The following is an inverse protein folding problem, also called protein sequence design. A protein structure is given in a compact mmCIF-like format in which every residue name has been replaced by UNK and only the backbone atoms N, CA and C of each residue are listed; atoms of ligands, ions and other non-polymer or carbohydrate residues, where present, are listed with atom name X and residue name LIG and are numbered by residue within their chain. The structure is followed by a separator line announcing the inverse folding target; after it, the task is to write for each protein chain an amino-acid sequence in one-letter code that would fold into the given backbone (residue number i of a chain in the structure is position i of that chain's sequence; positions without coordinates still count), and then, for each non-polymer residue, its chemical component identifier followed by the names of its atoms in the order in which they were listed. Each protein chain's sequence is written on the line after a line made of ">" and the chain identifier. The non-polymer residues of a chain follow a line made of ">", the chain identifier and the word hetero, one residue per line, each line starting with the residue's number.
data_IF_504166499752
#
_entry.id   IF_504166499752
#
_cell.length_a   1.000
_cell.length_b   1.000
_cell.length_c   1.000
_cell.angle_alpha   90.00
_cell.angle_beta   90.00
_cell.angle_gamma   90.00
#
_symmetry.space_group_name_H-M   'P 1'
#
loop_
_entity.id
_entity.type
_entity.pdbx_description
1 polymer ?
#
# COMPACT_ATOMS: atom_id res chain seq x y z
N UNK A 1 -30.45 -11.19 11.90
CA UNK A 1 -29.08 -11.40 10.17
C UNK A 1 -29.92 -12.11 9.49
N UNK A 2 -29.84 -11.52 8.14
CA UNK A 2 -30.54 -12.44 7.42
C UNK A 2 -30.33 -13.76 6.81
N UNK A 3 -31.01 -14.80 6.92
CA UNK A 3 -31.12 -16.57 7.02
C UNK A 3 -31.34 -16.87 5.46
N UNK A 4 -30.85 -17.07 4.78
CA UNK A 4 -30.79 -18.31 3.65
C UNK A 4 -30.79 -19.75 3.61
N UNK A 5 -32.76 -20.21 3.36
CA UNK A 5 -32.74 -21.61 3.53
C UNK A 5 -33.33 -22.09 2.05
N UNK A 6 -33.08 -23.36 1.63
CA UNK A 6 -33.24 -23.98 0.72
C UNK A 6 -32.55 -24.77 -0.15
N UNK A 7 -31.85 -25.70 -1.30
CA UNK A 7 -31.58 -26.47 -1.74
C UNK A 7 -30.24 -25.07 -2.87
N UNK A 8 -29.33 -24.98 -1.97
CA UNK A 8 -27.98 -24.47 -2.75
C UNK A 8 -26.51 -24.90 -3.14
N UNK A 9 -26.07 -25.15 -3.93
CA UNK A 9 -24.52 -25.62 -4.20
C UNK A 9 -23.32 -25.09 -3.46
N UNK A 10 -22.91 -25.91 -2.80
CA UNK A 10 -22.07 -25.42 -2.10
C UNK A 10 -20.69 -26.42 -1.98
N UNK A 11 -19.18 -26.16 -2.34
CA UNK A 11 -18.29 -26.62 -2.67
C UNK A 11 -16.80 -26.33 -1.40
N UNK A 12 -16.62 -27.75 -1.16
CA UNK A 12 -15.42 -27.44 0.23
C UNK A 12 -13.98 -27.54 -0.69
N UNK A 13 -13.15 -26.40 -0.20
CA UNK A 13 -11.80 -25.73 -0.41
C UNK A 13 -11.14 -26.48 0.66
N UNK A 14 -10.23 -27.06 0.40
CA UNK A 14 -8.85 -27.30 1.60
C UNK A 14 -7.75 -26.96 1.52
N UNK A 15 -6.94 -25.88 2.27
CA UNK A 15 -5.37 -25.68 1.96
C UNK A 15 -4.34 -26.89 2.83
N UNK A 16 -3.37 -27.40 2.45
CA UNK A 16 -3.00 -26.76 1.30
C UNK A 16 -3.38 -28.02 0.05
N UNK A 17 -4.67 -28.61 0.11
CA UNK A 17 -4.69 -30.42 -0.71
C UNK A 17 -5.09 -29.29 -1.90
N UNK A 18 -6.50 -28.73 -2.28
CA UNK A 18 -7.46 -28.34 -3.65
C UNK A 18 -7.82 -26.57 -3.50
N UNK A 19 -7.61 -26.52 -2.21
CA UNK A 19 -7.75 -24.36 -2.17
C UNK A 19 -7.01 -24.14 -3.32
N UNK A 20 -6.10 -24.20 -4.02
CA UNK A 20 -5.69 -23.06 -4.68
C UNK A 20 -6.15 -23.03 -5.79
N UNK A 21 -6.04 -24.59 -6.63
CA UNK A 21 -6.82 -25.28 -8.01
C UNK A 21 -8.28 -24.76 -7.90
N UNK A 22 -9.70 -24.79 -6.73
CA UNK A 22 -10.30 -24.60 -6.27
C UNK A 22 -10.72 -22.65 -6.51
N UNK A 23 -9.85 -21.89 -5.81
CA UNK A 23 -10.02 -20.53 -6.18
C UNK A 23 -9.29 -19.80 -7.50
N UNK A 24 -8.42 -20.46 -8.26
CA UNK A 24 -7.79 -20.51 -9.53
C UNK A 24 -9.19 -20.28 -10.24
N UNK A 25 -10.09 -21.93 -10.43
CA UNK A 25 -11.04 -22.37 -10.82
C UNK A 25 -12.38 -21.48 -10.74
N UNK A 26 -12.58 -20.48 -9.42
CA UNK A 26 -13.58 -19.63 -9.14
C UNK A 26 -13.44 -18.59 -9.70
N UNK A 27 -12.12 -18.26 -9.70
CA UNK A 27 -11.49 -17.04 -10.37
C UNK A 27 -11.81 -17.06 -12.26
N UNK A 28 -11.92 -18.25 -12.73
CA UNK A 28 -11.64 -18.68 -14.12
C UNK A 28 -13.63 -18.53 -14.67
N UNK A 29 -14.19 -19.09 -13.55
CA UNK A 29 -15.80 -18.69 -14.05
C UNK A 29 -16.10 -17.74 -13.63
N UNK A 30 -15.70 -16.48 -13.38
CA UNK A 30 -15.94 -15.07 -13.41
C UNK A 30 -16.65 -14.53 -14.90
N UNK A 31 -17.75 -14.05 -15.07
CA UNK A 31 -18.05 -13.15 -16.39
C UNK A 31 -18.08 -12.08 -16.22
N UNK A 32 -18.33 -11.24 -15.34
CA UNK A 32 -18.85 -10.40 -15.12
C UNK A 32 -18.11 -9.25 -13.83
N UNK A 33 -17.77 -9.46 -12.98
CA UNK A 33 -17.57 -9.29 -11.64
C UNK A 33 -16.84 -10.10 -10.59
N UNK A 34 -15.38 -9.57 -10.03
CA UNK A 34 -14.91 -10.13 -9.05
C UNK A 34 -14.75 -9.28 -7.93
N UNK A 35 -15.20 -9.28 -6.78
CA UNK A 35 -14.97 -8.49 -5.41
C UNK A 35 -14.23 -9.03 -4.45
N UNK A 36 -13.05 -9.16 -4.18
CA UNK A 36 -12.00 -9.43 -3.03
C UNK A 36 -11.79 -8.83 -1.88
N UNK A 37 -12.41 -9.56 -0.36
CA UNK A 37 -11.75 -8.68 0.69
C UNK A 37 -11.40 -9.54 1.39
N UNK A 38 -9.79 -9.58 1.27
CA UNK A 38 -8.91 -10.27 2.13
C UNK A 38 -8.03 -9.54 3.09
N UNK A 39 -7.54 -10.09 3.83
CA UNK A 39 -6.44 -9.41 4.96
C UNK A 39 -4.84 -9.14 4.36
N UNK A 40 -4.42 -9.63 3.17
CA UNK A 40 -3.69 -10.13 2.43
C UNK A 40 -3.31 -10.24 1.13
N UNK A 41 -2.80 -9.89 0.26
CA UNK A 41 -2.19 -10.76 -1.08
C UNK A 41 -1.32 -10.52 -1.46
N UNK A 42 -0.85 -11.72 -1.31
CA UNK A 42 0.87 -12.03 -1.33
C UNK A 42 0.91 -12.20 -2.80
N UNK A 43 2.13 -11.21 -3.23
CA UNK A 43 2.16 -11.35 -4.72
C UNK A 43 3.03 -12.20 -5.45
N UNK A 44 4.52 -12.30 -4.25
CA UNK A 44 5.59 -12.87 -4.62
C UNK A 44 5.82 -14.36 -4.10
N UNK A 45 5.05 -15.34 -4.15
CA UNK A 45 5.29 -17.02 -4.28
C UNK A 45 4.43 -18.06 -5.48
N UNK A 46 5.39 -18.85 -5.71
CA UNK A 46 5.38 -19.96 -6.65
C UNK A 46 4.62 -21.13 -6.39
N UNK A 47 3.61 -21.89 -7.23
CA UNK A 47 3.30 -22.52 -7.23
C UNK A 47 4.05 -23.88 -8.76
N UNK A 48 4.64 -24.61 -8.01
CA UNK A 48 5.70 -25.75 -8.68
C UNK A 48 6.53 -24.94 -9.70
N UNK A 49 6.52 -24.47 -10.98
CA UNK A 49 7.73 -24.26 -11.56
C UNK A 49 7.19 -22.83 -12.31
N UNK A 50 5.74 -22.05 -12.16
CA UNK A 50 5.02 -20.78 -11.98
C UNK A 50 4.42 -19.81 -11.39
N UNK A 51 4.38 -18.59 -11.83
CA UNK A 51 4.23 -17.68 -10.82
C UNK A 51 3.02 -18.21 -9.79
N UNK A 52 2.53 -16.90 -8.86
CA UNK A 52 1.58 -16.87 -8.09
C UNK A 52 0.44 -17.33 -9.27
N UNK A 53 -0.08 -18.60 -9.09
CA UNK A 53 -1.99 -18.77 -9.99
C UNK A 53 -2.79 -17.73 -9.58
N UNK A 54 -3.15 -17.46 -8.26
CA UNK A 54 -4.00 -16.31 -8.22
C UNK A 54 -3.87 -15.28 -8.83
N UNK A 55 -3.09 -14.51 -8.81
CA UNK A 55 -2.58 -13.16 -9.30
C UNK A 55 -2.59 -13.53 -11.19
N UNK A 56 -2.52 -14.69 -11.39
CA UNK A 56 -1.99 -14.83 -13.23
C UNK A 56 -3.71 -15.12 -13.48
N UNK A 57 -4.53 -15.53 -12.70
CA UNK A 57 -6.08 -16.06 -12.32
C UNK A 57 -6.74 -14.38 -12.92
N UNK A 58 -6.89 -13.73 -11.52
CA UNK A 58 -6.74 -12.48 -11.69
C UNK A 58 -6.67 -11.44 -12.80
N UNK A 59 -5.30 -11.33 -13.42
CA UNK A 59 -4.81 -10.93 -14.18
C UNK A 59 -5.55 -11.45 -15.56
N UNK A 60 -5.92 -12.68 -15.74
CA UNK A 60 -6.48 -13.23 -16.89
C UNK A 60 -7.94 -12.92 -17.40
N UNK A 61 -8.26 -12.69 -15.48
CA UNK A 61 -10.17 -12.43 -15.64
C UNK A 61 -10.35 -10.61 -16.20
N UNK A 62 -9.60 -10.44 -15.56
CA UNK A 62 -9.23 -8.89 -15.64
C UNK A 62 -9.29 -8.37 -17.61
N UNK A 63 -8.07 -9.62 -18.31
CA UNK A 63 -8.23 -9.38 -19.92
C UNK A 63 -9.37 -9.88 -20.20
N UNK A 64 -9.68 -10.69 -19.74
CA UNK A 64 -11.20 -10.85 -20.58
C UNK A 64 -11.95 -10.07 -20.52
N UNK A 65 -12.49 -8.99 -19.43
CA UNK A 65 -13.45 -7.91 -19.19
C UNK A 65 -14.26 -7.71 -18.30
N UNK A 66 -13.33 -8.63 -17.24
CA UNK A 66 -13.92 -8.61 -15.43
C UNK A 66 -13.53 -7.95 -15.16
N UNK A 67 -14.70 -7.43 -14.13
CA UNK A 67 -14.01 -5.59 -13.15
C UNK A 67 -13.65 -6.66 -11.83
N UNK A 68 -12.76 -6.24 -11.56
CA UNK A 68 -11.48 -6.99 -10.46
C UNK A 68 -11.78 -5.99 -9.54
N UNK A 69 -12.05 -5.90 -8.02
CA UNK A 69 -12.17 -4.82 -6.81
C UNK A 69 -11.78 -5.35 -6.11
N UNK A 70 -10.14 -5.12 -5.82
CA UNK A 70 -9.89 -5.73 -4.56
C UNK A 70 -9.37 -5.12 -3.02
N UNK A 71 -10.43 -5.23 -1.91
CA UNK A 71 -10.04 -4.74 -0.71
C UNK A 71 -8.89 -5.21 0.14
N UNK A 72 -8.12 -4.36 0.55
CA UNK A 72 -7.21 -4.50 1.48
C UNK A 72 -6.67 -4.26 3.15
N UNK A 73 -6.13 -5.08 4.10
CA UNK A 73 -6.49 -4.36 5.31
C UNK A 73 -5.40 -3.27 5.38
N UNK A 74 -5.76 -1.98 6.07
CA UNK A 74 -5.12 -1.18 6.09
C UNK A 74 -4.02 -0.91 7.29
N UNK A 75 -4.48 -2.23 8.33
CA UNK A 75 -3.66 -1.88 9.40
C UNK A 75 -2.24 -2.38 9.67
N UNK A 76 -1.61 -2.78 8.18
CA UNK A 76 -0.16 -3.49 8.22
C UNK A 76 0.28 -2.65 7.01
N UNK A 77 -0.62 -1.46 6.28
CA UNK A 77 0.27 -1.38 4.88
C UNK A 77 1.28 -0.48 5.19
N UNK A 78 1.02 0.22 6.69
CA UNK A 78 2.39 1.23 6.76
C UNK A 78 3.65 0.06 7.31
N UNK A 79 3.54 -0.71 7.36
CA UNK A 79 4.98 -2.23 8.07
C UNK A 79 5.60 -3.09 6.96
N UNK A 80 4.09 -3.26 5.23
CA UNK A 80 4.10 -4.53 5.09
C UNK A 80 4.22 -3.85 3.42
N UNK A 81 5.48 -3.56 3.17
CA UNK A 81 5.30 -2.73 1.42
C UNK A 81 4.87 -3.47 0.62
N UNK A 82 4.61 -4.79 1.01
CA UNK A 82 3.65 -5.60 -0.37
C UNK A 82 2.28 -5.44 -0.23
N UNK A 83 1.24 -5.16 0.43
CA UNK A 83 0.09 -4.29 0.55
C UNK A 83 -0.08 -3.24 -0.49
N UNK A 84 1.41 -2.15 -0.44
CA UNK A 84 1.35 -1.23 -0.99
C UNK A 84 1.67 -1.67 -2.42
N UNK A 85 2.38 -2.42 -2.96
CA UNK A 85 3.01 -3.00 -4.33
C UNK A 85 1.70 -3.29 -4.75
N UNK A 86 0.70 -4.28 -4.09
CA UNK A 86 -0.15 -4.98 -4.72
C UNK A 86 -1.24 -3.70 -5.46
N UNK A 87 -1.43 -2.59 -4.15
CA UNK A 87 -2.35 -1.62 -4.89
C UNK A 87 -1.71 -1.33 -6.00
N UNK A 88 -0.25 -0.67 -6.10
CA UNK A 88 0.17 0.11 -7.17
C UNK A 88 0.23 -0.89 -8.51
N UNK A 89 0.29 -2.45 -8.14
CA UNK A 89 -0.32 -3.11 -9.06
C UNK A 89 -1.12 -3.26 -10.21
N UNK A 90 -2.28 -3.27 -9.26
CA UNK A 90 -3.77 -3.15 -10.15
C UNK A 90 -4.15 -1.76 -10.29
N UNK A 91 -3.54 -0.64 -10.10
CA UNK A 91 -4.41 0.84 -9.82
C UNK A 91 -3.11 1.02 -11.14
N UNK A 92 -1.92 0.92 -11.26
CA UNK A 92 -0.86 1.60 -11.42
C UNK A 92 -0.41 1.13 -12.98
N UNK A 93 -0.47 -0.46 -12.84
CA UNK A 93 0.42 -0.96 -14.08
C UNK A 93 -1.41 -1.78 -14.59
N UNK A 94 -2.17 -2.53 -14.23
CA UNK A 94 -3.34 -3.18 -14.43
C UNK A 94 -4.03 -2.11 -15.05
N UNK A 95 -4.57 -1.07 -14.03
CA UNK A 95 -6.11 -0.01 -14.72
C UNK A 95 -5.22 0.94 -15.44
N UNK A 96 -4.34 1.93 -15.24
CA UNK A 96 -3.73 2.95 -15.67
C UNK A 96 -2.91 2.63 -17.12
N UNK A 97 -1.98 1.75 -16.97
CA UNK A 97 -0.94 1.38 -17.89
C UNK A 97 -1.78 0.17 -18.99
N UNK A 98 -2.44 -0.57 -18.25
CA UNK A 98 -3.34 -1.89 -19.53
C UNK A 98 -4.62 -1.33 -20.06
N UNK A 99 -5.29 -0.60 -19.04
CA UNK A 99 -6.64 -0.19 -19.24
C UNK A 99 -7.29 -1.31 -18.75
N UNK A 100 -7.19 -2.47 -17.61
CA UNK A 100 -7.96 -3.22 -17.56
C UNK A 100 -9.12 -2.67 -16.47
N UNK A 101 -10.21 -2.74 -16.46
CA UNK A 101 -10.91 -2.47 -14.82
C UNK A 101 -10.73 -3.50 -13.70
N UNK A 102 -9.68 -3.00 -13.25
CA UNK A 102 -9.40 -3.51 -12.12
C UNK A 102 -8.86 -1.87 -11.00
N UNK A 103 -9.13 -2.29 -9.45
CA UNK A 103 -8.80 -1.74 -8.81
C UNK A 103 -8.92 -2.09 -7.50
N UNK A 104 -7.70 -1.66 -6.56
CA UNK A 104 -7.26 -2.39 -5.51
C UNK A 104 -7.24 -0.68 -4.57
N UNK A 105 -7.89 -1.23 -3.04
CA UNK A 105 -7.20 0.01 -1.85
C UNK A 105 -7.66 -0.49 -0.86
N UNK A 106 -7.72 -0.15 0.32
CA UNK A 106 -7.40 -0.25 1.56
C UNK A 106 -8.59 -0.21 1.89
N UNK A 107 -9.18 -1.03 3.18
CA UNK A 107 -10.58 -0.87 3.94
C UNK A 107 -10.60 0.45 4.60
N UNK A 108 -11.05 1.92 4.66
CA UNK A 108 -10.93 2.71 5.73
C UNK A 108 -11.93 2.42 7.13
N UNK A 109 -11.53 2.86 8.24
CA UNK A 109 -11.91 2.23 9.39
C UNK A 109 -13.14 3.08 10.16
N UNK A 110 -13.51 2.83 10.87
CA UNK A 110 -14.44 2.98 12.25
C UNK A 110 -14.69 3.36 13.19
N UNK A 111 -15.40 3.67 14.05
CA UNK A 111 -15.52 3.46 15.64
C UNK A 111 -16.03 2.07 16.14
N UNK A 112 -16.40 1.45 14.70
CA UNK A 112 -17.02 -0.17 15.27
C UNK A 112 -16.30 -1.32 14.16
N UNK A 113 -15.66 -0.34 13.14
CA UNK A 113 -15.13 -1.92 12.40
C UNK A 113 -13.65 -1.56 11.93
N UNK A 114 -12.20 -1.63 12.90
CA UNK A 114 -11.20 -1.11 12.87
C UNK A 114 -10.30 -2.30 12.43
N UNK A 115 -10.27 -3.23 11.69
CA UNK A 115 -9.52 -4.10 10.79
C UNK A 115 -10.70 -4.80 9.97
N UNK A 116 -9.89 -4.94 8.64
CA UNK A 116 -10.28 -5.91 7.57
C UNK A 116 -9.49 -7.43 8.17
N UNK A 117 -10.38 -8.53 8.42
CA UNK A 117 -10.07 -9.45 8.56
C UNK A 117 -10.58 -10.71 7.52
N UNK A 118 -11.97 -10.22 6.26
CA UNK A 118 -11.97 -11.42 5.82
C UNK A 118 -10.77 -12.31 5.08
N UNK A 119 -11.71 -13.01 4.03
CA UNK A 119 -10.94 -13.92 3.36
C UNK A 119 -11.51 -14.99 2.21
N UNK A 120 -12.16 -14.14 1.31
CA UNK A 120 -13.52 -13.95 0.61
C UNK A 120 -13.40 -13.46 -0.48
N UNK A 121 -14.05 -13.70 -1.46
CA UNK A 121 -14.57 -13.26 -2.80
C UNK A 121 -16.06 -13.38 -3.35
N UNK A 122 -16.15 -12.87 -3.49
CA UNK A 122 -17.49 -12.82 -4.32
C UNK A 122 -17.34 -12.96 -6.24
N UNK A 123 -18.48 -13.57 -7.01
CA UNK A 123 -18.28 -13.55 -7.55
C UNK A 123 -19.42 -13.39 -8.78
N UNK A 124 -19.83 -12.53 -9.49
CA UNK A 124 -20.95 -12.14 -10.55
C UNK A 124 -21.77 -11.48 -9.66
N UNK A 125 -21.61 -11.66 -8.11
CA UNK A 125 -23.07 -11.35 -7.17
C UNK A 125 -23.66 -12.40 -6.91
N UNK A 126 -23.50 -13.93 -7.35
CA UNK A 126 -23.87 -14.84 -7.48
C UNK A 126 -23.44 -15.92 -6.59
N UNK A 127 -21.99 -15.83 -6.45
CA UNK A 127 -21.11 -16.78 -5.47
C UNK A 127 -20.02 -16.14 -4.91
N UNK A 128 -20.15 -16.50 -3.30
CA UNK A 128 -19.66 -16.32 -2.28
C UNK A 128 -18.45 -17.38 -1.49
N UNK A 129 -17.19 -17.04 -1.93
CA UNK A 129 -16.21 -18.13 -0.90
C UNK A 129 -16.00 -17.00 0.49
N UNK A 130 -16.37 -17.96 1.24
CA UNK A 130 -16.41 -17.75 2.78
C UNK A 130 -15.22 -18.67 3.34
N UNK A 131 -13.80 -18.54 3.76
CA UNK A 131 -12.94 -19.35 4.55
C UNK A 131 -12.23 -18.92 5.32
N UNK A 132 -10.73 -19.27 6.20
CA UNK A 132 -10.25 -19.08 6.89
C UNK A 132 -8.59 -19.17 6.09
N UNK A 133 -8.63 -18.84 4.89
CA UNK A 133 -7.21 -18.96 3.79
C UNK A 133 -7.08 -17.62 3.88
N UNK A 134 -6.04 -16.95 4.06
CA UNK A 134 -5.61 -15.84 3.47
C UNK A 134 -4.99 -16.08 2.52
N UNK A 135 -4.71 -14.72 1.61
CA UNK A 135 -4.33 -14.77 -0.27
C UNK A 135 -2.88 -15.05 -0.30
N UNK A 136 -1.88 -15.60 0.80
CA UNK A 136 -0.99 -15.26 0.75
C UNK A 136 -0.34 -17.41 0.73
N UNK A 137 1.26 -17.12 0.43
CA UNK A 137 1.57 -18.63 0.70
C UNK A 137 1.79 -19.40 1.76
N UNK A 138 1.59 -18.92 2.59
CA UNK A 138 1.49 -19.75 3.65
C UNK A 138 -0.05 -20.69 4.55
N UNK A 139 -0.93 -19.58 3.79
CA UNK A 139 -2.13 -20.67 3.96
C UNK A 139 -2.68 -21.56 2.34
N UNK A 140 -2.17 -21.03 1.17
CA UNK A 140 -2.13 -22.02 0.39
C UNK A 140 -1.10 -23.07 0.02
N UNK A 141 0.08 -23.13 1.08
CA UNK A 141 1.06 -24.41 0.73
C UNK A 141 1.09 -25.11 1.76
N UNK A 142 0.91 -24.54 3.58
CA UNK A 142 1.84 -24.91 4.87
C UNK A 142 0.60 -25.03 5.54
N UNK A 143 -0.52 -24.35 5.55
CA UNK A 143 -1.76 -24.26 6.72
C UNK A 143 -2.66 -24.73 6.19
N UNK A 144 -3.49 -25.53 7.44
CA UNK A 144 -4.44 -26.53 7.43
C UNK A 144 -5.71 -25.59 7.65
N UNK A 145 -6.26 -25.09 6.42
CA UNK A 145 -7.24 -24.23 6.23
C UNK A 145 -8.63 -24.73 5.68
N UNK A 146 -9.56 -24.18 5.52
CA UNK A 146 -11.23 -24.76 5.05
C UNK A 146 -11.88 -23.12 4.24
N UNK A 147 -12.39 -23.22 3.31
CA UNK A 147 -13.21 -22.54 2.56
C UNK A 147 -14.22 -23.28 2.23
N UNK A 148 -15.87 -22.50 1.99
CA UNK A 148 -16.78 -23.26 1.13
C UNK A 148 -17.46 -21.74 0.22
N UNK A 149 -17.15 -22.30 -1.08
CA UNK A 149 -17.69 -21.73 -1.77
C UNK A 149 -19.61 -21.79 -2.30
N UNK A 150 -20.15 -20.86 -1.85
CA UNK A 150 -21.80 -21.11 -2.11
C UNK A 150 -21.94 -20.51 -3.26
N UNK A 151 -23.18 -21.11 -4.51
CA UNK A 151 -23.78 -20.55 -5.16
C UNK A 151 -25.20 -20.52 -5.19
N UNK A 152 -25.36 -18.97 -4.71
CA UNK A 152 -26.81 -18.59 -4.11
C UNK A 152 -26.59 -16.92 -4.10
N UNK A 153 -27.45 -16.43 -5.09
CA UNK A 153 -27.42 -14.86 -5.22
C UNK A 153 -27.70 -13.83 -4.77
N UNK A 154 -28.81 -14.27 -3.55
CA UNK A 154 -29.08 -14.16 -2.30
C UNK A 154 -28.23 -13.54 -1.23
N UNK A 155 -27.37 -14.94 -1.42
CA UNK A 155 -26.77 -15.05 -0.13
C UNK A 155 -25.21 -13.98 -0.21
N UNK A 156 -25.01 -14.59 -1.84
CA UNK A 156 -23.92 -13.48 -2.29
C UNK A 156 -24.08 -11.72 -2.31
N UNK A 157 -25.44 -11.57 -2.71
CA UNK A 157 -26.07 -10.20 -1.96
C UNK A 157 -25.74 -9.53 -0.84
N UNK A 158 -25.95 -10.23 0.04
CA UNK A 158 -25.93 -10.11 1.61
C UNK A 158 -24.02 -9.57 2.12
N UNK A 159 -23.49 -10.32 1.28
CA UNK A 159 -21.97 -10.22 1.05
C UNK A 159 -21.47 -8.70 0.59
N UNK A 160 -22.08 -8.39 -0.71
CA UNK A 160 -22.10 -7.79 -1.53
C UNK A 160 -22.23 -6.32 -1.02
N UNK A 161 -23.31 -6.31 -0.65
CA UNK A 161 -23.84 -5.07 0.43
C UNK A 161 -22.98 -5.00 1.49
N UNK A 162 -22.33 -5.53 2.25
CA UNK A 162 -21.02 -5.36 3.04
C UNK A 162 -19.91 -5.29 2.29
N UNK A 163 -19.24 -5.49 1.47
CA UNK A 163 -18.41 -5.30 0.78
C UNK A 163 -18.75 -3.56 -0.07
N UNK A 164 -19.58 -3.39 -0.45
CA UNK A 164 -20.01 -2.01 -0.83
C UNK A 164 -19.93 -0.98 0.42
N UNK A 165 -20.33 -1.34 1.40
CA UNK A 165 -20.36 -0.09 2.65
C UNK A 165 -18.73 -0.22 3.09
N UNK A 166 -18.11 -0.91 3.21
CA UNK A 166 -16.73 -1.05 3.66
C UNK A 166 -16.05 -0.54 2.30
N UNK A 167 -16.47 -0.63 1.05
CA UNK A 167 -15.67 -0.36 -0.23
C UNK A 167 -15.63 1.15 -0.33
N UNK A 168 -17.20 2.38 0.02
CA UNK A 168 -17.35 3.40 -0.53
C UNK A 168 -17.12 4.16 1.23
N UNK A 169 -16.59 3.01 2.12
CA UNK A 169 -16.40 4.39 3.07
C UNK A 169 -14.89 4.95 3.26
N UNK A 170 -14.52 6.39 3.94
CA UNK A 170 -13.58 6.76 3.89
C UNK A 170 -13.71 7.43 5.26
N UNK A 171 -12.16 7.50 5.63
CA UNK A 171 -11.70 8.47 7.00
C UNK A 171 -10.48 8.93 6.80
N UNK A 172 -10.03 10.04 7.94
CA UNK A 172 -9.07 11.00 7.89
C UNK A 172 -7.55 10.67 7.57
N UNK A 173 -7.64 9.49 7.94
CA UNK A 173 -6.40 9.08 8.23
C UNK A 173 -5.99 7.65 7.08
N UNK A 174 -6.78 7.37 6.25
CA UNK A 174 -6.48 5.98 5.53
C UNK A 174 -6.15 6.60 4.03
N UNK A 175 -5.06 6.19 3.94
CA UNK A 175 -3.88 6.60 2.57
C UNK A 175 -3.81 5.45 1.60
N UNK A 176 -4.48 4.74 0.54
CA UNK A 176 -4.09 3.76 -0.16
C UNK A 176 -3.21 3.42 -0.99
N UNK A 177 -2.59 4.96 -1.76
CA UNK A 177 -1.73 5.20 -2.93
C UNK A 177 -0.44 5.18 -2.04
N UNK A 178 -0.40 5.39 -0.62
CA UNK A 178 0.84 5.93 0.06
C UNK A 178 1.37 7.15 -0.55
N UNK A 179 0.89 8.55 -0.94
CA UNK A 179 1.05 9.22 -1.67
C UNK A 179 0.70 10.40 -0.31
N UNK A 180 0.98 9.90 0.76
CA UNK A 180 0.11 11.28 1.77
C UNK A 180 -0.59 11.95 2.25
N UNK A 181 -1.61 11.75 1.40
CA UNK A 181 -3.13 12.46 1.00
C UNK A 181 -3.98 11.49 1.50
N UNK A 182 -4.68 11.57 2.57
CA UNK A 182 -5.52 10.44 2.84
C UNK A 182 -7.11 10.92 1.90
N UNK A 183 -7.44 9.16 1.49
CA UNK A 183 -8.55 8.86 0.34
C UNK A 183 -9.73 9.89 0.43
N UNK A 184 -10.24 10.34 2.00
CA UNK A 184 -10.77 11.21 2.27
C UNK A 184 -10.85 12.43 1.60
N UNK A 185 -9.62 13.01 1.87
CA UNK A 185 -9.65 14.57 0.99
C UNK A 185 -9.05 14.33 -0.29
N UNK A 186 -8.65 13.61 -1.15
CA UNK A 186 -8.47 13.01 -1.79
C UNK A 186 -10.01 13.19 -2.70
N UNK A 187 -10.70 12.44 -2.49
CA UNK A 187 -12.67 12.42 -2.51
C UNK A 187 -12.87 13.61 -2.78
N UNK A 188 -12.77 14.51 -1.83
CA UNK A 188 -13.40 15.74 -1.28
C UNK A 188 -13.43 16.59 -2.68
N UNK A 189 -11.46 16.53 -2.94
CA UNK A 189 -11.25 17.67 -3.79
C UNK A 189 -11.61 16.94 -5.36
N UNK A 190 -11.58 15.76 -5.57
CA UNK A 190 -11.75 15.17 -6.70
C UNK A 190 -10.47 14.70 -7.93
N UNK A 191 -9.73 14.65 -6.65
CA UNK A 191 -8.41 13.64 -6.99
C UNK A 191 -8.20 12.47 -6.98
N UNK A 192 -6.92 11.41 -7.22
CA UNK A 192 -7.51 9.63 -7.23
C UNK A 192 -6.91 8.99 -5.52
N UNK A 193 -7.88 9.44 -4.85
CA UNK A 193 -7.74 8.10 -4.04
C UNK A 193 -6.63 6.82 -4.13
N UNK A 194 -6.60 6.11 -5.01
CA UNK A 194 -6.24 4.91 -5.30
C UNK A 194 -5.37 4.78 -6.82
N UNK A 195 -4.65 5.76 -6.99
CA UNK A 195 -2.97 5.94 -7.71
C UNK A 195 -2.80 7.72 -7.89
N UNK A 196 -1.48 7.46 -7.43
CA UNK A 196 -0.47 8.71 -7.26
C UNK A 196 -0.03 9.07 -8.63
N UNK A 197 0.01 7.81 -9.06
CA UNK A 197 0.61 7.68 -10.85
C UNK A 197 -0.34 8.57 -11.33
N UNK A 198 0.00 9.71 -12.33
CA UNK A 198 -0.27 10.80 -13.12
C UNK A 198 0.35 10.26 -14.54
N UNK A 199 -0.81 9.50 -15.45
CA UNK A 199 -0.53 8.92 -16.74
C UNK A 199 -0.21 9.55 -17.47
N UNK A 200 0.79 9.10 -18.55
CA UNK A 200 1.76 10.02 -19.48
C UNK A 200 3.07 10.91 -18.81
N UNK A 201 3.14 11.30 -17.67
CA UNK A 201 3.51 11.51 -17.08
C UNK A 201 4.66 11.15 -16.18
N UNK A 202 5.84 11.81 -15.81
CA UNK A 202 6.88 11.00 -14.96
C UNK A 202 6.53 11.98 -13.07
N UNK A 203 5.11 12.60 -12.74
CA UNK A 203 4.92 13.67 -12.14
C UNK A 203 4.12 12.54 -11.50
N UNK A 204 3.57 12.65 -9.97
CA UNK A 204 2.71 12.17 -8.58
C UNK A 204 1.98 13.30 -8.29
N UNK A 205 0.27 12.54 -8.41
CA UNK A 205 -0.36 13.56 -8.19
C UNK A 205 -0.36 14.40 -7.10
N UNK A 206 0.34 14.21 -5.63
CA UNK A 206 0.37 14.98 -4.62
C UNK A 206 1.60 16.19 -5.05
N UNK A 207 2.18 15.82 -6.30
CA UNK A 207 3.13 17.00 -6.65
C UNK A 207 2.70 17.96 -7.90
N UNK A 208 1.13 18.25 -8.38
CA UNK A 208 0.78 18.87 -9.08
C UNK A 208 0.15 20.17 -8.26
N UNK A 209 0.15 21.30 -9.42
CA UNK A 209 -0.75 22.18 -9.13
C UNK A 209 -1.39 22.44 -10.13
N UNK A 210 -2.67 22.23 -9.52
CA UNK A 210 -4.07 22.01 -10.53
C UNK A 210 -4.38 24.02 -10.89
N UNK A 211 -4.54 24.93 -9.64
CA UNK A 211 -5.33 25.97 -10.06
C UNK A 211 -4.07 27.33 -10.06
N UNK A 212 -2.85 26.78 -10.24
CA UNK A 212 -1.03 27.21 -10.41
C UNK A 212 -0.85 28.50 -9.74
N UNK A 213 -1.61 28.32 -8.48
CA UNK A 213 -0.79 29.24 -7.15
C UNK A 213 0.14 29.19 -6.90
N UNK A 214 1.17 28.08 -6.78
CA UNK A 214 2.31 27.63 -6.55
C UNK A 214 2.59 26.81 -5.39
N UNK A 215 1.26 26.42 -4.53
CA UNK A 215 1.13 25.07 -4.01
C UNK A 215 0.63 23.84 -4.84
N UNK A 216 1.56 22.66 -4.13
CA UNK A 216 1.32 21.37 -4.89
C UNK A 216 -0.35 20.88 -4.23
N UNK A 217 -1.03 20.21 -4.33
CA UNK A 217 -2.07 19.35 -3.17
C UNK A 217 -1.38 18.88 -2.41
N UNK A 218 0.05 18.05 -1.85
CA UNK A 218 0.50 17.86 -0.74
C UNK A 218 0.67 19.05 0.23
N UNK A 219 0.78 20.00 -0.16
CA UNK A 219 0.92 21.60 0.28
C UNK A 219 0.05 21.80 0.99
N UNK A 220 -0.70 21.90 0.04
CA UNK A 220 -2.31 22.25 0.14
C UNK A 220 -3.24 21.55 1.12
N UNK A 221 -2.64 19.93 1.14
CA UNK A 221 -3.51 19.12 2.60
C UNK A 221 -2.78 19.83 4.05
N UNK A 222 -1.40 19.95 3.53
CA UNK A 222 -0.89 20.19 4.64
C UNK A 222 -0.73 21.45 5.29
N UNK A 223 -1.47 22.31 4.74
CA UNK A 223 -1.76 23.75 5.10
C UNK A 223 -2.99 24.31 5.41
N UNK A 224 -4.09 23.07 4.87
CA UNK A 224 -5.44 22.64 5.30
C UNK A 224 -6.38 23.58 4.09
N UNK A 225 -5.58 24.15 3.07
CA UNK A 225 -6.02 24.97 1.82
C UNK A 225 -6.79 24.06 1.01
N UNK A 226 -7.33 24.53 -0.85
CA UNK A 226 -8.26 23.58 -1.68
C UNK A 226 -7.43 23.64 -2.64
N UNK A 227 -6.62 22.39 -3.08
CA UNK A 227 -5.89 22.23 -4.14
C UNK A 227 -6.36 23.11 -5.79
N UNK A 228 -7.94 22.88 -5.60
CA UNK A 228 -8.83 23.62 -7.27
C UNK A 228 -8.97 25.45 -6.95
N UNK A 229 -8.64 25.86 -5.42
CA UNK A 229 -8.86 27.22 -5.51
C UNK A 229 -7.82 28.08 -5.35
N UNK A 230 -7.35 29.47 -5.95
CA UNK A 230 -6.01 29.79 -5.96
C UNK A 230 -5.83 30.74 -4.69
N UNK A 231 -7.21 30.91 -3.93
CA UNK A 231 -7.39 31.75 -2.77
C UNK A 231 -8.51 31.07 -2.02
N UNK A 232 -8.09 30.20 -1.12
CA UNK A 232 -9.03 29.46 -0.47
C UNK A 232 -10.15 30.44 0.89
N UNK A 233 -9.47 31.36 0.72
CA UNK A 233 -10.19 32.15 1.89
C UNK A 233 -11.10 33.02 1.46
N UNK A 234 -11.30 33.46 0.25
CA UNK A 234 -11.11 34.17 -0.85
C UNK A 234 -10.95 36.01 -0.45
N UNK A 235 -9.94 36.20 0.38
CA UNK A 235 -9.15 37.39 1.10
C UNK A 235 -8.49 38.15 -0.28
N UNK A 236 -8.12 37.68 -1.29
CA UNK A 236 -7.72 38.58 -1.99
C UNK A 236 -5.66 38.21 -2.10
N UNK A 237 -5.67 37.36 -1.57
CA UNK A 237 -4.26 36.58 -1.68
C UNK A 237 -3.91 35.08 -2.05
N UNK A 238 -3.31 34.91 -2.85
CA UNK A 238 -3.09 33.65 -3.02
C UNK A 238 -2.17 32.70 -2.31
N UNK A 239 -2.99 31.56 -2.30
CA UNK A 239 -2.25 30.43 -1.44
C UNK A 239 -0.81 30.59 -0.96
N UNK A 240 -0.18 30.59 -2.23
CA UNK A 240 1.07 30.32 -2.41
C UNK A 240 1.80 31.46 -1.96
N UNK A 241 0.93 32.36 -2.01
CA UNK A 241 1.61 33.97 -1.26
C UNK A 241 1.20 34.03 0.13
N UNK A 242 0.23 33.20 0.58
CA UNK A 242 0.37 33.59 2.10
C UNK A 242 0.92 32.81 2.69
N UNK A 243 1.69 31.82 2.37
CA UNK A 243 2.92 31.48 3.17
C UNK A 243 4.18 32.03 3.32
N UNK A 244 3.92 33.02 2.74
CA UNK A 244 4.90 34.49 3.27
C UNK A 244 4.52 35.63 3.87
N UNK A 245 3.32 36.23 3.93
CA UNK A 245 2.66 37.26 4.52
C UNK A 245 2.12 36.41 5.74
N UNK A 246 2.03 35.14 6.12
CA UNK A 246 1.77 34.26 7.71
C UNK A 246 3.29 34.78 8.03
N UNK A 247 4.45 34.39 7.69
CA UNK A 247 5.52 34.63 8.24
C UNK A 247 5.95 36.12 8.72
N UNK A 248 5.50 37.08 7.87
CA UNK A 248 5.99 38.29 7.67
C UNK A 248 5.05 39.00 8.81
N UNK A 249 3.62 38.57 9.97
CA UNK A 249 3.09 38.85 10.70
C UNK A 249 2.86 37.63 11.93
N UNK A 250 4.37 36.61 12.13
CA UNK A 250 4.56 35.88 12.74
C UNK A 250 3.59 34.91 13.41
N UNK A 251 2.56 34.36 12.65
CA UNK A 251 1.59 33.23 12.59
C UNK A 251 1.99 32.04 11.69
N UNK A 252 1.03 30.97 11.80
CA UNK A 252 1.17 29.81 11.26
C UNK A 252 1.04 29.91 9.55
N UNK A 253 1.27 29.55 8.29
CA UNK A 253 0.64 29.31 7.25
C UNK A 253 -0.51 29.16 6.90
N UNK A 254 -0.70 27.84 7.79
CA UNK A 254 -1.89 26.79 8.26
C UNK A 254 -2.98 28.08 8.55
N UNK A 255 -2.89 28.98 9.22
CA UNK A 255 -4.17 29.81 9.77
C UNK A 255 -4.28 30.98 8.33
N UNK A 256 -3.26 31.54 7.63
CA UNK A 256 -3.44 32.25 6.50
C UNK A 256 -3.82 31.51 5.71
N UNK A 257 -4.17 30.32 5.38
CA UNK A 257 -5.16 29.09 4.43
C UNK A 257 -6.27 29.57 4.74
N UNK A 258 -7.06 29.63 5.29
CA UNK A 258 -8.47 29.58 6.12
C UNK A 258 -9.14 30.89 6.37
N UNK A 259 -7.98 31.73 6.97
CA UNK A 259 -8.68 33.18 7.75
C UNK A 259 -8.27 34.47 7.23
N UNK A 260 -9.11 35.06 6.47
CA UNK A 260 -9.03 36.65 6.63
C UNK A 260 -8.19 37.33 7.41
N UNK A 261 -7.86 37.43 8.62
CA UNK A 261 -7.44 38.10 9.85
C UNK A 261 -6.39 37.46 10.64
N UNK A 262 -5.64 36.91 9.94
CA UNK A 262 -4.66 35.76 10.29
C UNK A 262 -4.13 35.93 11.82
N UNK A 263 -3.78 37.81 12.48
CA UNK A 263 -2.95 38.13 13.35
C UNK A 263 -4.14 38.46 14.73
N UNK A 264 -5.37 38.44 13.83
CA UNK A 264 -6.75 38.60 14.36
C UNK A 264 -6.53 40.59 15.24
N UNK A 265 -5.62 41.29 14.61
CA UNK A 265 -5.81 42.55 14.91
C UNK A 265 -6.80 43.45 14.38
N UNK A 266 -7.61 43.24 13.75
CA UNK A 266 -9.10 43.67 12.91
C UNK A 266 -8.48 44.68 11.81
N UNK A 267 -7.38 43.90 11.23
CA UNK A 267 -7.81 44.56 9.89
C UNK A 267 -7.37 43.08 8.88
N UNK A 268 -8.16 43.41 7.80
CA UNK A 268 -8.07 42.30 7.00
C UNK A 268 -6.54 41.77 5.95
N UNK A 269 -6.15 40.88 5.97
CA UNK A 269 -5.13 40.53 5.59
C UNK A 269 -5.16 40.93 3.78
N UNK A 270 -5.47 40.98 3.12
CA UNK A 270 -5.76 41.21 2.03
C UNK A 270 -5.61 43.18 2.21
N UNK A 271 -6.52 43.50 2.79
CA UNK A 271 -5.92 45.09 3.47
C UNK A 271 -4.56 45.44 4.03
N UNK A 272 -3.88 44.84 4.20
CA UNK A 272 -2.94 44.62 5.22
C UNK A 272 -1.79 45.05 3.98
N UNK A 273 -1.83 43.49 3.08
CA UNK A 273 -1.08 42.95 1.72
C UNK A 273 -1.06 44.03 1.09
N UNK A 274 -2.00 44.80 0.78
CA UNK A 274 -2.60 45.92 -0.02
C UNK A 274 -2.93 45.20 -1.56
N UNK A 275 -3.79 43.90 -1.37
CA UNK A 275 -4.60 43.56 -3.07
C UNK A 275 -6.18 44.07 -2.85
N UNK A 276 -6.42 44.62 -3.62
CA UNK A 276 -8.04 45.25 -4.11
C UNK A 276 -8.68 44.16 -4.07
N UNK A 277 -9.65 44.10 -3.39
CA UNK A 277 -10.90 42.93 -3.35
C UNK A 277 -11.47 42.77 -4.78
N UNK A 278 -11.55 41.56 -5.43
CA UNK A 278 -11.99 41.77 -6.58
C UNK A 278 -13.22 41.99 -6.52
N UNK A 279 -14.29 42.91 -6.70
CA UNK A 279 -15.51 43.23 -6.80
C UNK A 279 -15.97 42.55 -7.84
N UNK A 280 -16.65 41.36 -7.86
CA UNK A 280 -17.78 40.46 -8.26
C UNK A 280 -18.75 41.29 -8.92
N UNK A 281 -18.73 42.75 -9.23
CA UNK A 281 -19.79 43.62 -9.20
C UNK A 281 -20.09 44.38 -10.79
N UNK A 282 -20.56 43.72 -11.71
CA UNK A 282 -20.74 44.24 -13.14
C UNK A 282 -20.40 45.31 -13.14
N UNK A 283 -19.48 45.64 -14.29
CA UNK A 283 -19.01 47.19 -14.85
C UNK A 283 -17.78 47.15 -15.84
N UNK A 284 -18.46 46.95 -17.30
CA UNK A 284 -17.69 48.09 -18.46
C UNK A 284 -16.18 47.05 -18.57
N UNK A 285 -15.93 46.32 -19.92
CA UNK A 285 -15.22 46.65 -20.49
C UNK A 285 -14.37 48.55 -21.18
N UNK A 286 -13.58 48.63 -20.41
CA UNK A 286 -12.69 49.75 -21.19
C UNK A 286 -11.45 49.20 -21.98
N UNK A 287 -11.04 49.73 -23.37
CA UNK A 287 -10.29 49.39 -23.74
C UNK A 287 -9.49 50.23 -24.04
N UNK A 288 -8.21 50.29 -23.30
CA UNK A 288 -7.32 51.53 -23.20
C UNK A 288 -6.11 51.60 -23.49
N UNK A 289 -5.78 51.75 -25.06
CA UNK A 289 -4.70 51.08 -25.57
C UNK A 289 -3.25 52.19 -25.11
N UNK A 290 -2.32 51.62 -24.61
CA UNK A 290 -1.26 52.79 -24.15
C UNK A 290 -0.36 51.90 -24.94
N UNK A 291 0.14 52.23 -26.02
CA UNK A 291 1.81 52.04 -26.65
C UNK A 291 2.87 53.02 -25.98
N UNK A 292 3.98 52.27 -25.38
CA UNK A 292 5.37 52.67 -25.09
C UNK A 292 6.32 51.69 -25.78
N UNK A 293 6.84 52.41 -26.92
CA UNK A 293 8.22 51.93 -27.41
C UNK A 293 9.22 52.77 -27.50
N UNK A 294 10.60 51.79 -27.18
CA UNK A 294 12.12 52.13 -27.25
C UNK A 294 12.75 52.54 -26.59
N UNK A 295 13.70 51.63 -26.43
CA UNK A 295 15.50 52.72 -26.01
C UNK A 295 16.09 52.01 -24.89
N UNK A 296 16.85 50.51 -25.15
CA UNK A 296 18.05 50.18 -26.01
C UNK A 296 18.80 50.24 -25.93
N UNK A 297 20.12 49.11 -25.11
CA UNK A 297 21.66 49.41 -25.22
C UNK A 297 21.92 47.70 -25.64
N UNK A 298 22.57 47.44 -26.27
CA UNK A 298 23.08 46.18 -27.12
C UNK A 298 24.70 45.40 -26.14
N UNK A 299 25.03 44.44 -25.71
CA UNK A 299 26.15 43.57 -26.61
C UNK A 299 27.05 43.92 -25.12
N UNK A 300 26.84 42.43 -24.73
CA UNK A 300 28.23 41.70 -25.15
C UNK A 300 28.47 40.24 -24.39
N UNK A 301 29.30 39.14 -25.27
CA UNK A 301 29.48 38.12 -25.25
C UNK A 301 30.11 37.54 -25.05
N UNK A 302 30.22 36.72 -23.76
CA UNK A 302 31.34 36.37 -23.36
C UNK A 302 31.56 34.91 -21.86
N UNK A 303 31.15 33.73 -22.73
CA UNK A 303 31.30 32.65 -21.77
C UNK A 303 32.64 32.64 -21.28
N UNK A 304 32.86 32.11 -19.47
CA UNK A 304 33.50 31.02 -18.99
C UNK A 304 33.21 30.68 -17.77
N UNK A 305 33.21 29.48 -17.45
CA UNK A 305 33.30 28.41 -16.55
C UNK A 305 33.80 29.51 -15.33
N UNK A 306 33.58 30.20 -14.49
CA UNK A 306 34.37 30.60 -13.26
C UNK A 306 34.97 29.18 -12.06
N UNK A 307 35.41 28.43 -12.31
CA UNK A 307 36.22 27.03 -11.62
C UNK A 307 36.56 27.99 -10.64
N UNK A 308 36.05 28.21 -9.59
CA UNK A 308 37.23 28.79 -8.63
C UNK A 308 37.07 27.30 -7.08
N UNK A 309 38.83 27.85 -6.88
CA UNK A 309 39.82 26.60 -6.66
C UNK A 309 39.18 27.09 -4.64
N UNK A 310 38.61 26.39 -3.65
CA UNK A 310 38.07 26.13 -2.65
C UNK A 310 36.82 26.05 -2.00
N UNK A 311 36.40 24.76 -1.91
CA UNK A 311 34.91 24.33 -1.33
C UNK A 311 34.93 24.07 0.16
N UNK A 312 35.43 24.94 1.14
CA UNK A 312 35.46 25.21 2.24
C UNK A 312 35.41 26.54 2.61
N UNK A 313 35.33 27.46 1.76
CA UNK A 313 35.75 28.76 1.85
C UNK A 313 34.35 29.45 2.77
N UNK A 314 32.96 28.94 2.61
CA UNK A 314 31.42 29.17 2.98
C UNK A 314 31.65 28.92 4.51
N UNK A 315 30.77 29.17 5.43
CA UNK A 315 30.09 29.13 6.37
C UNK A 315 29.49 28.16 6.31
N UNK A 316 28.39 27.89 5.79
CA UNK A 316 27.33 26.71 5.14
C UNK A 316 28.40 25.50 4.84
N UNK A 317 29.49 25.32 4.43
CA UNK A 317 30.24 24.18 3.79
C UNK A 317 31.15 23.65 5.15
N UNK A 318 31.15 24.65 6.34
CA UNK A 318 32.23 23.80 7.35
C UNK A 318 31.29 23.65 8.16
N UNK A 319 29.75 23.70 8.36
CA UNK A 319 28.50 23.56 8.73
C UNK A 319 28.28 21.94 8.75
N UNK A 320 28.17 21.69 7.04
CA UNK A 320 27.75 20.80 6.48
C UNK A 320 29.17 19.52 6.64
N UNK A 321 30.20 19.93 7.19
CA UNK A 321 31.25 19.14 7.08
C UNK A 321 30.93 18.85 8.63
N UNK A 322 30.93 19.67 9.32
CA UNK A 322 30.93 18.87 10.90
C UNK A 322 29.36 17.58 11.43
N UNK A 323 27.99 18.46 10.46
CA UNK A 323 27.46 17.40 10.69
C UNK A 323 27.42 15.82 10.50
N UNK A 324 28.78 15.59 8.81
CA UNK A 324 28.70 14.70 8.40
C UNK A 324 29.40 13.84 9.53
N UNK A 325 30.63 14.83 9.74
CA UNK A 325 31.74 14.16 11.35
C UNK A 325 30.75 13.75 12.61
N UNK A 326 30.08 14.57 12.93
CA UNK A 326 29.29 14.11 13.97
C UNK A 326 28.22 12.75 13.31
N UNK A 327 27.53 12.79 12.73
CA UNK A 327 27.00 11.69 11.97
C UNK A 327 27.60 10.25 11.82
N UNK A 328 28.79 10.09 11.29
CA UNK A 328 30.12 9.20 11.49
C UNK A 328 30.30 8.61 12.91
N UNK A 329 30.44 9.77 13.90
CA UNK A 329 30.94 8.95 15.16
C UNK A 329 29.74 8.62 16.02
N UNK A 330 28.38 9.12 15.72
CA UNK A 330 27.25 8.59 16.30
C UNK A 330 27.26 7.02 15.15
N UNK A 331 27.19 6.73 14.44
CA UNK A 331 26.99 5.71 13.84
C UNK A 331 28.35 4.49 14.44
N UNK A 332 29.77 5.36 14.58
CA UNK A 332 30.44 4.28 14.90
C UNK A 332 30.28 3.95 16.64
N UNK A 333 29.79 4.93 17.13
CA UNK A 333 29.24 4.71 18.55
C UNK A 333 28.02 3.39 19.34
N UNK A 334 27.41 3.63 18.08
CA UNK A 334 26.09 2.78 17.73
C UNK A 334 26.38 1.49 17.38
N UNK A 335 27.24 1.00 16.57
CA UNK A 335 27.93 -0.22 16.53
C UNK A 335 28.64 -0.63 17.16
N UNK A 336 29.82 0.30 17.93
CA UNK A 336 30.65 -0.48 19.38
C UNK A 336 29.65 -0.59 20.37
N UNK A 337 28.04 -0.20 20.48
CA UNK A 337 27.38 -0.62 21.47
C UNK A 337 26.64 -1.78 21.12
N UNK A 338 26.40 -2.59 19.60
CA UNK A 338 25.62 -3.66 19.62
C UNK A 338 26.98 -4.60 19.60
N UNK A 339 28.06 -4.22 19.56
CA UNK A 339 28.97 -5.62 20.42
C UNK A 339 29.34 -5.60 21.63
N UNK A 340 29.12 -4.60 22.66
CA UNK A 340 28.86 -4.55 23.95
C UNK A 340 27.86 -4.96 24.73
N UNK A 341 26.68 -5.61 24.21
CA UNK A 341 25.59 -5.82 24.92
C UNK A 341 25.87 -7.22 25.13
N UNK A 342 25.67 -7.69 25.98
CA UNK A 342 25.56 -9.39 26.74
C UNK A 342 24.01 -9.71 25.74
N UNK A 343 24.54 -11.04 25.31
CA UNK A 343 23.58 -11.70 24.49
C UNK A 343 22.55 -12.14 25.80
N UNK A 344 21.34 -11.31 25.50
CA UNK A 344 20.28 -12.24 26.09
C UNK A 344 19.66 -13.36 25.35
N UNK A 345 19.51 -14.44 25.83
CA UNK A 345 18.95 -15.26 25.33
C UNK A 345 17.00 -14.81 25.52
N UNK A 346 16.84 -15.21 23.88
CA UNK A 346 15.55 -14.49 24.02
C UNK A 346 14.62 -16.34 24.27
N UNK A 347 14.12 -16.65 25.09
CA UNK A 347 13.12 -17.20 25.30
C UNK A 347 12.16 -17.20 23.75
N UNK A 348 12.48 -18.07 23.22
CA UNK A 348 11.36 -18.15 22.16
C UNK A 348 10.00 -18.06 22.56
N UNK A 349 8.93 -17.03 22.60
CA UNK A 349 7.57 -17.34 22.50
C UNK A 349 7.10 -17.58 21.21
N UNK A 350 6.15 -18.39 21.31
CA UNK A 350 5.74 -18.34 19.60
C UNK A 350 4.76 -17.77 19.34
N UNK A 351 4.95 -16.32 18.12
CA UNK A 351 3.65 -15.90 18.17
C UNK A 351 3.13 -15.88 16.66
N UNK A 352 1.87 -16.00 17.18
CA UNK A 352 1.02 -16.55 16.09
C UNK A 352 0.55 -15.27 15.03
N UNK A 353 0.62 -15.48 13.63
CA UNK A 353 0.51 -14.85 12.90
C UNK A 353 -0.45 -13.42 12.94
N UNK A 354 -1.42 -13.58 13.99
CA UNK A 354 -2.58 -12.46 14.22
C UNK A 354 -1.82 -11.20 15.40
N UNK A 355 -0.76 -11.40 15.59
CA UNK A 355 0.43 -10.97 16.59
C UNK A 355 -0.73 -10.84 18.01
N UNK A 356 -1.15 -11.57 18.33
CA UNK A 356 -1.99 -11.89 19.83
C UNK A 356 -1.42 -12.24 21.07
N UNK A 357 -0.74 -11.93 21.68
CA UNK A 357 -0.10 -12.32 23.37
C UNK A 357 -0.99 -12.85 24.16
N UNK A 358 -0.61 -14.23 24.27
CA UNK A 358 -1.56 -15.06 25.21
C UNK A 358 -0.81 -14.69 26.73
N UNK A 359 -1.51 -13.73 27.62
CA UNK A 359 -1.29 -12.95 28.51
C UNK A 359 -1.65 -13.83 29.88
N UNK A 360 -2.16 -14.78 29.34
CA UNK A 360 -2.38 -16.11 30.65
C UNK A 360 -1.86 -17.67 30.38
N UNK A 361 -1.04 -17.54 31.39
CA UNK A 361 -0.07 -18.78 31.50
C UNK A 361 -1.34 -20.39 32.39
N UNK A 362 -2.73 -19.65 32.35
CA UNK A 362 -3.31 -20.75 32.75
C UNK A 362 -4.92 -20.94 32.16
N UNK A 363 -5.04 -20.27 30.78
CA UNK A 363 -5.88 -21.28 29.79
C UNK A 363 -5.63 -21.85 29.18
N UNK A 364 -5.67 -23.00 29.55
CA UNK A 364 -6.13 -24.63 28.67
C UNK A 364 -6.94 -23.99 27.79
N UNK A 365 -7.12 -23.36 26.78
CA UNK A 365 -8.23 -24.20 25.63
C UNK A 365 -7.27 -23.08 24.24
N UNK A 366 -6.40 -23.45 23.28
CA UNK A 366 -6.93 -23.47 22.12
C UNK A 366 -5.89 -24.36 21.52
N UNK A 367 -6.89 -24.87 20.64
CA UNK A 367 -6.01 -26.17 19.52
C UNK A 367 -5.84 -27.43 20.58
N UNK A 368 -6.70 -28.17 19.80
CA UNK A 368 -6.99 -30.23 20.25
C UNK A 368 -5.68 -30.48 19.74
N UNK A 369 -4.73 -30.90 20.67
CA UNK A 369 -3.51 -32.25 20.27
C UNK A 369 -4.36 -33.00 19.18
N UNK A 370 -4.81 -33.33 18.08
CA UNK A 370 -5.06 -34.50 17.35
C UNK A 370 -6.68 -34.58 16.70
N UNK A 371 -6.31 -33.92 15.90
CA UNK A 371 -7.57 -33.54 14.74
C UNK A 371 -7.14 -34.57 13.49
N UNK A 372 -7.04 -36.01 14.15
CA UNK A 372 -7.66 -36.51 12.46
C UNK A 372 -9.29 -36.89 12.26
N UNK A 373 -9.63 -37.09 11.19
CA UNK A 373 -10.42 -37.79 10.74
C UNK A 373 -11.21 -38.68 11.40
N UNK A 374 -10.23 -39.90 11.41
CA UNK A 374 -10.27 -41.32 12.62
C UNK A 374 -9.58 -41.14 13.01
N UNK A 375 -9.01 -42.91 13.52
CA UNK A 375 -7.96 -43.06 14.41
C UNK A 375 -7.37 -43.80 13.29
N UNK A 376 -7.83 -43.69 11.77
CA UNK A 376 -6.65 -44.63 11.02
C UNK A 376 -6.30 -43.56 9.87
N UNK A 377 -6.49 -42.59 10.19
CA UNK A 377 -5.95 -41.33 9.38
C UNK A 377 -4.86 -40.79 9.87
N UNK A 378 -3.89 -41.05 8.76
CA UNK A 378 -2.80 -40.07 9.14
C UNK A 378 -2.81 -38.34 9.47
N UNK A 379 -1.91 -38.41 10.26
CA UNK A 379 -2.04 -37.06 10.70
C UNK A 379 -1.03 -36.40 9.12
N UNK A 380 -1.78 -35.09 8.46
CA UNK A 380 -1.12 -34.67 6.95
C UNK A 380 0.38 -33.57 7.66
N UNK A 381 0.56 -33.92 8.65
CA UNK A 381 2.06 -33.25 9.46
C UNK A 381 3.22 -33.86 9.75
N UNK A 382 2.27 -35.46 9.82
CA UNK A 382 3.70 -36.81 9.37
C UNK A 382 4.31 -36.69 8.70
N UNK A 383 3.33 -36.11 7.30
CA UNK A 383 3.99 -36.33 6.35
C UNK A 383 5.41 -35.76 5.92
N UNK A 384 6.94 -36.12 6.21
CA UNK A 384 7.65 -35.55 6.32
C UNK A 384 8.68 -35.65 4.69
N UNK A 385 7.79 -36.36 3.63
CA UNK A 385 8.03 -36.69 1.91
C UNK A 385 7.41 -36.00 1.61
N UNK A 386 7.67 -35.27 0.68
CA UNK A 386 6.77 -34.50 -0.45
C UNK A 386 6.11 -35.58 -1.42
N UNK A 387 5.06 -35.65 -1.43
CA UNK A 387 4.25 -36.48 -2.22
C UNK A 387 4.73 -35.91 -3.64
N UNK A 388 5.60 -36.56 -4.28
CA UNK A 388 6.09 -36.90 -5.96
C UNK A 388 4.71 -37.42 -6.59
N UNK A 389 3.17 -36.75 -7.32
CA UNK A 389 2.03 -37.56 -7.44
C UNK A 389 2.89 -38.21 -8.54
N UNK A 390 3.72 -37.92 -9.13
CA UNK A 390 4.16 -38.32 -10.76
C UNK A 390 3.87 -37.46 -11.63
N UNK A 391 3.06 -36.38 -11.58
CA UNK A 391 2.64 -35.12 -12.50
C UNK A 391 3.40 -34.17 -12.19
N UNK A 392 4.17 -33.59 -11.24
CA UNK A 392 4.19 -32.22 -11.06
C UNK A 392 6.03 -32.44 -10.94
N UNK A 393 6.33 -32.85 -11.59
CA UNK A 393 8.23 -32.90 -11.45
C UNK A 393 9.07 -33.55 -10.21
N UNK A 394 10.32 -33.21 -10.04
CA UNK A 394 11.01 -34.01 -8.69
C UNK A 394 11.03 -33.22 -7.75
N UNK A 395 11.06 -33.77 -6.56
CA UNK A 395 11.42 -32.95 -5.31
C UNK A 395 12.50 -31.79 -5.69
N UNK A 396 11.59 -30.59 -5.44
CA UNK A 396 12.81 -29.86 -5.10
C UNK A 396 12.78 -28.87 -3.31
N UNK A 397 13.32 -28.32 -2.81
CA UNK A 397 13.48 -27.79 -1.31
C UNK A 397 12.48 -26.59 -1.11
N UNK A 398 11.33 -27.03 -0.73
CA UNK A 398 10.45 -26.14 -0.25
C UNK A 398 11.33 -25.58 1.23
N UNK A 399 11.19 -24.29 1.48
CA UNK A 399 11.49 -23.68 2.57
C UNK A 399 12.69 -23.99 3.06
N UNK A 400 13.93 -23.11 3.03
CA UNK A 400 15.22 -23.80 4.45
C UNK A 400 15.85 -22.46 4.89
N UNK A 401 16.17 -22.44 6.21
CA UNK A 401 17.02 -21.75 6.75
C UNK A 401 18.45 -22.56 6.41
N UNK A 402 19.04 -22.61 5.65
CA UNK A 402 20.46 -22.27 5.92
C UNK A 402 21.27 -20.78 5.93
N UNK A 403 21.66 -20.93 7.31
CA UNK A 403 22.32 -19.62 7.67
C UNK A 403 23.95 -19.42 6.45
N UNK A 404 24.37 -20.33 6.08
CA UNK A 404 25.21 -19.56 4.93
C UNK A 404 25.41 -19.64 3.73
N UNK A 405 24.30 -20.11 3.12
CA UNK A 405 23.88 -20.07 1.77
C UNK A 405 22.50 -19.97 1.28
N UNK A 406 22.15 -19.22 -0.31
CA UNK A 406 20.80 -18.90 -0.85
C UNK A 406 20.15 -20.32 -1.36
N UNK A 407 19.10 -20.55 -1.36
CA UNK A 407 17.95 -21.63 -1.50
C UNK A 407 18.55 -22.07 -3.12
N UNK A 408 19.45 -21.02 -4.23
CA UNK A 408 19.79 -21.44 -5.09
C UNK A 408 20.79 -22.01 -5.04
N UNK A 409 21.50 -22.01 -4.32
CA UNK A 409 22.95 -22.36 -4.59
C UNK A 409 22.63 -24.08 -3.46
N UNK A 410 21.63 -24.26 -2.64
CA UNK A 410 21.43 -25.19 -2.11
C UNK A 410 20.74 -26.36 -3.30
N UNK A 411 19.80 -25.86 -3.76
CA UNK A 411 19.13 -26.49 -5.34
C UNK A 411 19.94 -27.01 -5.93
N UNK A 412 20.98 -25.91 -6.78
CA UNK A 412 21.99 -26.18 -7.46
C UNK A 412 23.02 -27.43 -6.98
N UNK A 413 23.34 -27.97 -5.59
CA UNK A 413 23.98 -28.94 -5.32
C UNK A 413 23.19 -29.67 -4.83
N UNK A 414 21.77 -29.90 -4.92
CA UNK A 414 21.27 -31.20 -5.21
C UNK A 414 20.75 -31.87 -6.72
N UNK A 415 20.86 -30.42 -7.47
CA UNK A 415 20.46 -30.88 -8.81
C UNK A 415 21.73 -31.73 -9.33
N UNK A 416 23.12 -31.47 -8.56
CA UNK A 416 24.28 -32.15 -9.34
C UNK A 416 24.18 -33.34 -8.63
N UNK A 417 22.96 -34.11 -8.03
CA UNK A 417 22.71 -35.16 -7.21
C UNK A 417 23.60 -35.58 -6.20
N UNK A 418 23.61 -34.82 -5.42
CA UNK A 418 23.91 -35.04 -4.14
C UNK A 418 23.20 -34.93 -3.23
N UNK A 419 23.42 -35.42 -1.86
CA UNK A 419 22.19 -35.85 -0.59
C UNK A 419 21.86 -34.57 -0.46
N UNK A 420 20.85 -34.27 0.57
CA UNK A 420 20.88 -32.99 1.71
C UNK A 420 21.84 -33.06 3.03
N UNK A 421 22.28 -34.32 3.46
CA UNK A 421 23.03 -34.70 4.36
C UNK A 421 24.45 -34.21 3.85
N UNK A 422 24.86 -34.16 2.89
CA UNK A 422 25.75 -34.34 1.92
C UNK A 422 26.30 -32.23 2.13
N UNK A 423 24.85 -32.08 1.72
CA UNK A 423 25.00 -30.49 1.68
C UNK A 423 25.33 -29.51 2.84
N UNK A 424 24.35 -30.15 4.01
CA UNK A 424 24.23 -29.75 5.27
C UNK A 424 25.89 -29.95 6.09
N UNK A 425 26.40 -30.96 5.71
CA UNK A 425 28.05 -31.00 6.02
C UNK A 425 29.18 -30.16 4.84
N UNK A 426 28.61 -29.94 4.08
CA UNK A 426 29.63 -28.99 3.44
C UNK A 426 29.44 -27.18 3.78
N UNK A 427 28.14 -26.86 3.81
CA UNK A 427 27.84 -25.57 4.11
C UNK A 427 28.12 -25.87 5.74
N UNK A 428 28.36 -26.59 6.63
CA UNK A 428 28.98 -26.19 8.18
C UNK A 428 27.86 -26.02 8.81
N UNK A 429 26.78 -26.55 8.80
CA UNK A 429 25.48 -26.63 9.49
C UNK A 429 25.41 -27.66 10.74
N UNK A 430 26.26 -28.46 11.13
CA UNK A 430 26.17 -29.22 11.76
C UNK A 430 26.22 -28.42 13.24
N UNK A 431 24.99 -29.28 14.08
CA UNK A 431 25.08 -30.25 15.49
C UNK A 431 24.37 -31.30 15.11
#
# INVERSE_FOLDING_TARGET
>A
TPTHQGPFDAQLMTCPDDCVDGIVAMIDSAEASIELSVQYLDLDWYWGFGDNPIIAALHEAAQRGVSVRLMLNGYYAEWDEEIRDTIHMFNTDWNATEGLDATARLMAYSDSIVKLHNKGAIIDGESVLVGSMNWGSSAALRNREMGVLFHHEALASDYLASFEEDWNRLDPTTDSDGDLMPDQWEEQYGLNRHSAAVLGTALSEQSLDPDEDGLNNLQEFQLGGDPMDNDTDDDCILDGEEVIFAQSVMRSPSIAMISSDVDEDGVLDGEQYGCEPVDNGTGVVDNGTGVVDDGGDEGDEGGFLNIREDPLSRPGAEFLFWVMVISTVSLVLAGASMFLQPRRGTDEVLVDDSGYRFEDPDESKAILKGTSFDEEAEDARARTEGRDDGSHGAIRLDGFGFKSATRDEVQWMLDQGRTMEEVRVELGEEE
#
